data_IF_286735365082
#
_entry.id   IF_286735365082
#
_cell.length_a   1.000
_cell.length_b   1.000
_cell.length_c   1.000
_cell.angle_alpha   90.00
_cell.angle_beta   90.00
_cell.angle_gamma   90.00
#
_symmetry.space_group_name_H-M   'P 1'
#
loop_
_entity.id
_entity.type
_entity.pdbx_description
1 polymer ?
#
# COMPACT_ATOMS: atom_id res chain seq x y z
N UNK A 1 9.24 -5.87 -10.43
CA UNK A 1 10.53 -5.96 -11.44
C UNK A 1 11.24 -7.52 -11.07
N UNK A 2 11.04 -7.71 -10.02
CA UNK A 2 11.75 -9.43 -9.20
C UNK A 2 10.22 -10.61 -10.19
N UNK A 3 9.41 -10.26 -10.03
CA UNK A 3 8.27 -11.72 -10.50
C UNK A 3 8.67 -11.43 -12.10
N UNK A 4 9.04 -10.54 -12.80
CA UNK A 4 8.94 -10.33 -14.66
C UNK A 4 10.35 -11.56 -14.69
N UNK A 5 11.51 -11.10 -14.47
CA UNK A 5 12.57 -12.53 -14.82
C UNK A 5 12.38 -13.86 -14.34
N UNK A 6 11.55 -13.92 -12.91
CA UNK A 6 11.25 -15.38 -12.64
C UNK A 6 10.32 -15.96 -13.27
N UNK A 7 9.25 -14.97 -14.19
CA UNK A 7 8.63 -15.76 -15.06
C UNK A 7 9.30 -16.01 -16.46
N UNK A 8 10.47 -15.59 -17.33
CA UNK A 8 11.62 -15.89 -18.17
C UNK A 8 12.23 -16.96 -18.02
N UNK A 9 12.70 -17.23 -16.21
CA UNK A 9 14.13 -18.37 -16.27
C UNK A 9 13.43 -19.79 -15.38
N UNK A 10 11.98 -19.64 -14.61
CA UNK A 10 11.25 -21.09 -14.94
C UNK A 10 10.84 -21.73 -15.23
N UNK A 11 11.24 -23.56 -16.07
CA UNK A 11 10.59 -24.33 -16.46
C UNK A 11 8.83 -23.72 -16.47
N UNK A 12 8.09 -23.96 -17.44
CA UNK A 12 6.65 -24.02 -17.56
C UNK A 12 5.93 -24.83 -17.07
N UNK A 13 5.15 -24.55 -16.14
CA UNK A 13 4.31 -25.66 -15.39
C UNK A 13 3.44 -26.13 -16.25
N UNK A 14 3.30 -25.42 -17.68
CA UNK A 14 2.11 -26.02 -18.38
C UNK A 14 0.46 -25.12 -17.97
N UNK A 15 0.99 -24.67 -16.77
CA UNK A 15 -0.69 -24.13 -15.93
C UNK A 15 0.05 -22.06 -16.51
N UNK A 16 -0.50 -21.88 -17.12
CA UNK A 16 -0.46 -20.46 -17.27
C UNK A 16 -1.66 -19.07 -16.35
N UNK A 17 -1.27 -18.26 -15.76
CA UNK A 17 -2.27 -17.42 -15.61
C UNK A 17 -2.54 -16.43 -16.58
N UNK A 18 -3.62 -15.57 -16.05
CA UNK A 18 -3.77 -14.71 -17.41
C UNK A 18 -2.59 -13.59 -17.88
N UNK A 19 -2.37 -13.06 -18.84
CA UNK A 19 -1.56 -12.06 -19.05
C UNK A 19 0.33 -12.49 -19.24
N UNK A 20 0.11 -14.18 -19.87
CA UNK A 20 1.09 -14.75 -20.04
C UNK A 20 2.39 -14.89 -18.16
N UNK A 21 1.78 -14.84 -17.54
CA UNK A 21 2.64 -15.46 -16.48
C UNK A 21 2.30 -16.95 -15.99
N UNK A 22 3.30 -17.74 -15.82
CA UNK A 22 3.46 -18.88 -15.17
C UNK A 22 3.35 -19.47 -14.12
N UNK A 23 2.12 -20.14 -13.16
CA UNK A 23 2.21 -20.60 -12.14
C UNK A 23 2.79 -20.38 -11.29
N UNK A 24 4.24 -20.86 -11.38
CA UNK A 24 5.05 -21.28 -10.36
C UNK A 24 5.90 -20.04 -10.53
N UNK A 25 6.03 -19.18 -11.60
CA UNK A 25 7.31 -18.30 -11.53
C UNK A 25 6.68 -17.09 -10.22
N UNK A 26 6.01 -17.21 -9.97
CA UNK A 26 5.19 -16.16 -8.67
C UNK A 26 5.76 -16.98 -7.50
N UNK A 27 5.63 -18.07 -7.22
CA UNK A 27 6.12 -18.59 -5.75
C UNK A 27 7.44 -18.25 -5.14
N UNK A 28 8.23 -18.38 -5.56
CA UNK A 28 9.45 -17.74 -5.08
C UNK A 28 9.87 -16.20 -4.47
N UNK A 29 8.92 -15.43 -5.46
CA UNK A 29 9.06 -14.01 -5.23
C UNK A 29 7.71 -14.04 -4.04
N UNK A 30 6.59 -14.59 -3.96
CA UNK A 30 5.90 -14.57 -2.99
C UNK A 30 6.34 -15.29 -1.48
N UNK A 31 7.29 -16.23 -1.60
CA UNK A 31 7.97 -16.55 -0.42
C UNK A 31 9.08 -15.89 -0.10
N UNK A 32 9.41 -14.99 -0.32
CA UNK A 32 10.57 -13.83 -0.04
C UNK A 32 9.53 -12.75 0.23
N UNK A 33 8.60 -12.11 -0.15
CA UNK A 33 7.72 -11.34 0.35
C UNK A 33 7.35 -11.69 1.72
N UNK A 34 6.29 -13.24 1.42
CA UNK A 34 5.68 -13.31 3.05
C UNK A 34 7.09 -13.70 4.39
N UNK A 35 8.21 -13.77 3.65
CA UNK A 35 9.41 -13.89 5.21
C UNK A 35 9.69 -12.41 5.96
N UNK A 36 9.06 -11.61 5.78
CA UNK A 36 8.56 -10.34 6.61
C UNK A 36 8.10 -11.04 8.14
N UNK A 37 8.95 -10.79 9.40
CA UNK A 37 8.04 -11.17 10.48
C UNK A 37 8.79 -10.07 11.68
N UNK A 38 8.30 -10.52 13.16
CA UNK A 38 9.06 -9.92 13.78
C UNK A 38 9.85 -11.37 14.12
N UNK A 39 10.37 -11.27 14.51
CA UNK A 39 11.88 -12.58 14.87
C UNK A 39 11.79 -13.16 16.85
N UNK A 40 11.31 -14.08 17.46
CA UNK A 40 11.40 -14.36 18.95
C UNK A 40 12.67 -14.13 19.63
N UNK A 41 13.54 -14.02 19.22
CA UNK A 41 14.95 -13.67 19.73
C UNK A 41 15.07 -12.07 19.68
N UNK A 42 14.32 -11.66 19.06
CA UNK A 42 14.17 -9.81 19.16
C UNK A 42 14.66 -9.61 17.58
N UNK A 43 14.29 -8.07 17.46
CA UNK A 43 14.59 -7.58 15.65
C UNK A 43 13.01 -8.15 15.24
N UNK A 44 13.10 -7.52 14.05
CA UNK A 44 12.28 -7.77 12.89
C UNK A 44 12.80 -7.61 11.56
N UNK A 45 12.23 -8.44 10.34
CA UNK A 45 12.83 -8.34 9.12
C UNK A 45 11.80 -7.56 8.53
N UNK A 46 11.93 -6.30 7.95
CA UNK A 46 10.73 -5.54 7.03
C UNK A 46 11.40 -5.48 5.69
N UNK A 47 10.35 -6.20 4.71
CA UNK A 47 10.31 -6.22 3.60
C UNK A 47 9.72 -4.40 2.63
N UNK A 48 10.38 -3.97 1.71
CA UNK A 48 9.65 -2.63 1.32
C UNK A 48 9.91 -3.60 -0.51
N UNK A 49 8.68 -2.99 -0.96
CA UNK A 49 8.31 -3.51 -2.28
C UNK A 49 7.36 -2.71 -3.15
N UNK A 50 7.92 -2.57 -4.30
CA UNK A 50 7.33 -1.82 -5.32
C UNK A 50 6.47 -2.68 -6.34
N UNK A 51 5.26 -2.46 -6.57
CA UNK A 51 4.47 -2.59 -7.89
C UNK A 51 4.10 -1.61 -8.75
N UNK A 52 4.30 -1.91 -10.32
CA UNK A 52 3.97 -0.86 -11.30
C UNK A 52 2.39 -1.11 -11.37
N UNK A 53 1.66 -0.88 -11.27
CA UNK A 53 0.13 -0.44 -11.86
C UNK A 53 -0.51 0.61 -12.93
N UNK A 54 -1.27 0.17 -13.77
CA UNK A 54 -1.49 1.19 -14.98
C UNK A 54 -0.95 1.40 -15.85
N UNK A 55 -0.39 0.41 -16.15
CA UNK A 55 1.17 0.29 -16.68
C UNK A 55 0.52 -0.28 -18.85
N UNK A 56 -0.65 -0.71 -18.36
CA UNK A 56 -1.30 -1.26 -20.23
C UNK A 56 -0.89 -2.44 -20.09
N UNK A 57 -0.44 -3.31 -19.28
CA UNK A 57 0.81 -4.92 -19.35
C UNK A 57 -0.61 -5.46 -18.31
N UNK A 58 -1.03 -6.62 -19.11
CA UNK A 58 -2.14 -7.52 -18.41
C UNK A 58 -0.69 -8.42 -17.43
N UNK A 59 0.34 -8.99 -17.50
CA UNK A 59 1.25 -9.10 -16.78
C UNK A 59 1.82 -8.39 -15.40
N UNK A 60 1.81 -7.26 -15.51
CA UNK A 60 1.93 -6.40 -14.50
C UNK A 60 0.37 -6.59 -13.51
N UNK A 61 -0.72 -6.14 -13.90
CA UNK A 61 -1.68 -6.62 -13.38
C UNK A 61 -1.57 -7.60 -12.58
N UNK A 62 -1.74 -8.85 -13.17
CA UNK A 62 -1.61 -10.24 -12.86
C UNK A 62 -0.73 -9.88 -11.62
N UNK A 63 0.88 -9.78 -11.61
CA UNK A 63 1.76 -9.74 -11.03
C UNK A 63 1.06 -8.85 -9.42
N UNK A 64 0.77 -7.57 -9.77
CA UNK A 64 -0.34 -7.17 -8.81
C UNK A 64 -1.21 -7.34 -7.83
N UNK A 65 -1.81 -8.22 -8.46
CA UNK A 65 -3.06 -8.79 -8.10
C UNK A 65 -2.70 -10.03 -7.19
N UNK A 66 -1.52 -10.80 -7.56
CA UNK A 66 -1.31 -12.06 -6.85
C UNK A 66 -0.32 -11.62 -5.92
N UNK A 67 0.09 -10.61 -5.62
CA UNK A 67 1.01 -9.78 -4.51
C UNK A 67 -0.38 -9.03 -3.48
N UNK A 68 -0.93 -8.61 -3.94
CA UNK A 68 -2.14 -7.64 -2.94
C UNK A 68 -2.83 -8.57 -2.06
N UNK A 69 -2.25 -8.18 -0.94
CA UNK A 69 -2.94 -8.69 0.68
C UNK A 69 -2.16 -9.67 0.86
N UNK A 70 -0.88 -9.87 0.75
CA UNK A 70 0.39 -10.40 0.91
C UNK A 70 1.09 -9.48 1.87
N UNK A 71 1.02 -8.19 1.60
CA UNK A 71 1.40 -7.09 2.55
C UNK A 71 0.78 -6.72 3.48
N UNK A 72 1.67 -6.15 4.55
CA UNK A 72 0.99 -5.63 5.92
C UNK A 72 0.37 -4.34 5.68
N UNK A 73 0.84 -3.75 4.50
CA UNK A 73 0.75 -2.73 4.25
C UNK A 73 0.94 -2.08 2.86
N UNK A 74 -0.11 -1.56 2.19
CA UNK A 74 -0.13 -0.84 0.83
C UNK A 74 -0.64 0.85 0.57
N UNK A 75 1.07 1.22 0.02
CA UNK A 75 0.50 2.61 -0.23
C UNK A 75 0.21 2.84 -1.80
N UNK A 76 -0.74 3.13 -2.12
CA UNK A 76 -1.27 3.47 -3.37
C UNK A 76 -1.17 5.13 -3.84
N UNK A 77 -0.14 5.26 -4.58
CA UNK A 77 0.13 6.22 -5.87
C UNK A 77 -0.96 7.02 -6.81
N UNK A 78 -1.61 7.77 -6.82
CA UNK A 78 -2.12 8.30 -8.35
C UNK A 78 -1.87 9.38 -8.87
N UNK A 79 -1.72 8.84 -10.20
CA UNK A 79 -1.13 9.97 -11.39
C UNK A 79 -1.90 11.37 -11.32
N UNK A 80 -3.13 11.25 -11.40
CA UNK A 80 -3.69 12.82 -11.62
C UNK A 80 -3.74 13.76 -10.02
N UNK A 81 -3.10 13.28 -9.13
CA UNK A 81 -3.01 13.86 -7.62
C UNK A 81 -1.10 14.59 -8.00
N UNK A 82 0.02 13.59 -9.10
CA UNK A 82 0.84 14.17 -9.33
C UNK A 82 0.59 15.16 -10.39
N UNK A 83 -0.04 15.10 -11.29
CA UNK A 83 -0.64 15.64 -12.48
C UNK A 83 -0.91 17.14 -11.99
N UNK A 84 -1.09 17.49 -10.84
CA UNK A 84 -1.77 18.64 -10.01
C UNK A 84 -0.67 19.14 -9.24
N UNK A 85 0.74 18.18 -9.41
CA UNK A 85 1.94 18.58 -8.52
C UNK A 85 1.57 18.84 -7.00
N UNK A 86 0.60 17.95 -6.70
CA UNK A 86 0.58 17.84 -5.17
C UNK A 86 1.15 16.62 -4.82
N UNK A 87 2.06 16.64 -4.02
CA UNK A 87 2.73 15.79 -3.41
C UNK A 87 2.71 15.67 -1.92
N UNK A 88 3.28 14.20 -1.14
CA UNK A 88 3.09 13.32 -1.66
C UNK A 88 2.01 12.73 -2.69
N UNK A 89 1.85 12.20 -3.61
CA UNK A 89 0.87 11.83 -4.50
C UNK A 89 0.29 10.39 -4.43
N UNK A 90 -0.62 10.74 -2.84
CA UNK A 90 -1.05 9.08 -2.21
C UNK A 90 -2.25 9.16 -2.38
N UNK A 91 -3.01 8.03 -3.01
CA UNK A 91 -4.59 7.95 -2.77
C UNK A 91 -4.69 7.13 -1.47
N UNK A 92 -4.99 8.16 -0.93
CA UNK A 92 -5.17 7.77 1.03
C UNK A 92 -6.74 6.84 1.03
N UNK A 93 -7.32 7.04 0.68
CA UNK A 93 -8.57 5.99 0.49
C UNK A 93 -8.61 4.61 0.40
N UNK A 94 -7.13 4.47 -0.56
CA UNK A 94 -7.00 3.31 -0.94
C UNK A 94 -5.75 2.27 -0.31
N UNK A 95 -5.09 3.34 0.28
CA UNK A 95 -3.88 3.44 1.13
C UNK A 95 -4.38 2.67 2.58
N UNK A 96 -3.26 1.99 3.06
CA UNK A 96 -4.03 1.17 4.39
C UNK A 96 -2.75 0.80 5.30
N UNK A 97 -3.06 -0.06 6.24
CA UNK A 97 -2.59 -0.83 7.42
C UNK A 97 -3.59 -1.77 7.74
N UNK A 98 -2.70 -2.77 7.30
CA UNK A 98 -3.57 -4.04 8.48
C UNK A 98 -3.37 -4.11 9.76
N UNK A 99 -4.32 -4.57 10.87
CA UNK A 99 -4.18 -4.73 12.15
C UNK A 99 -3.47 -3.39 12.61
N UNK A 100 -4.07 -2.62 12.28
CA UNK A 100 -4.01 -1.13 13.14
C UNK A 100 -4.10 -0.69 14.06
N UNK A 101 -5.01 -1.55 14.76
CA UNK A 101 -5.07 -1.91 16.58
C UNK A 101 -4.05 -2.48 17.17
N UNK A 102 -3.34 -3.25 16.26
CA UNK A 102 -1.96 -3.76 16.92
C UNK A 102 -1.00 -2.25 16.80
N UNK A 103 -1.03 -1.06 16.15
CA UNK A 103 0.52 -0.12 16.20
C UNK A 103 -0.11 0.95 16.84
N UNK A 104 -1.73 1.42 17.40
CA UNK A 104 -2.12 2.86 17.52
C UNK A 104 -2.93 2.57 18.89
N UNK A 105 -2.70 3.29 19.65
CA UNK A 105 -3.59 3.61 20.72
C UNK A 105 -4.90 3.93 20.48
N UNK A 106 -5.76 3.17 20.97
CA UNK A 106 -7.59 2.96 21.32
C UNK A 106 -7.88 4.20 21.01
N UNK A 107 -7.57 5.31 21.10
CA UNK A 107 -7.98 6.67 21.39
C UNK A 107 -7.49 7.50 20.22
N UNK A 108 -6.42 7.41 19.52
CA UNK A 108 -5.94 7.54 18.08
C UNK A 108 -6.50 6.79 16.90
N UNK A 109 -6.46 5.69 17.69
CA UNK A 109 -7.57 4.63 16.48
C UNK A 109 -8.95 5.09 16.18
N UNK A 110 -9.82 5.90 17.14
CA UNK A 110 -10.67 6.38 17.10
C UNK A 110 -10.83 7.35 16.49
N UNK A 111 -10.01 8.34 16.57
CA UNK A 111 -10.10 9.19 16.02
C UNK A 111 -9.72 9.27 14.38
N UNK A 112 -8.79 7.89 14.02
CA UNK A 112 -8.23 7.95 13.29
C UNK A 112 -10.06 7.23 11.79
N UNK A 113 -10.50 6.44 12.37
CA UNK A 113 -11.88 5.95 11.80
C UNK A 113 -12.53 7.17 11.81
N UNK A 114 -12.62 8.30 12.66
CA UNK A 114 -13.32 9.30 12.32
C UNK A 114 -12.83 10.02 11.13
N UNK A 115 -11.46 10.10 11.04
CA UNK A 115 -11.05 11.09 10.16
C UNK A 115 -11.40 10.46 8.50
N UNK A 116 -11.29 8.78 8.36
CA UNK A 116 -11.50 7.95 7.25
C UNK A 116 -13.25 8.15 6.73
N UNK A 117 -13.78 8.39 8.06
CA UNK A 117 -15.27 8.37 7.90
C UNK A 117 -15.31 10.09 6.58
N UNK A 118 -14.67 11.34 7.29
CA UNK A 118 -14.65 11.95 6.77
C UNK A 118 -14.38 11.90 5.08
N UNK A 119 -12.54 11.70 5.06
CA UNK A 119 -12.36 11.39 4.09
C UNK A 119 -12.86 10.33 2.47
N UNK A 120 -13.58 10.08 3.37
CA UNK A 120 -14.54 8.75 1.96
C UNK A 120 -15.19 9.32 0.92
N UNK A 121 -16.05 10.36 1.67
CA UNK A 121 -17.31 10.69 0.48
C UNK A 121 -15.78 11.85 -0.79
N UNK A 122 -14.69 12.03 -0.11
CA UNK A 122 -13.68 12.83 -1.17
C UNK A 122 -13.15 12.40 -1.95
N UNK A 123 -12.95 12.91 -3.30
CA UNK A 123 -11.67 12.33 -4.42
C UNK A 123 -10.55 12.29 -3.59
N UNK A 124 -9.33 11.48 -4.96
CA UNK A 124 -8.32 11.43 -4.04
C UNK A 124 -7.57 12.85 -4.22
N UNK A 125 -7.92 13.83 -5.18
CA UNK A 125 -7.14 14.64 -5.08
C UNK A 125 -7.55 15.92 -3.67
N UNK A 126 -8.94 15.81 -3.48
CA UNK A 126 -9.44 16.47 -3.00
C UNK A 126 -9.25 15.93 -1.05
N UNK A 127 -9.43 14.87 -1.15
CA UNK A 127 -8.69 13.95 0.57
C UNK A 127 -7.06 14.72 0.31
N UNK A 128 -6.46 14.40 -0.42
CA UNK A 128 -4.80 14.34 -0.18
C UNK A 128 -4.74 16.09 0.06
N UNK A 129 -5.34 17.30 -0.69
CA UNK A 129 -4.93 18.63 -0.39
C UNK A 129 -5.79 18.73 1.04
N UNK A 130 -6.44 18.15 1.43
CA UNK A 130 -7.29 18.67 2.72
C UNK A 130 -6.03 18.07 3.86
N UNK A 131 -6.09 16.40 3.98
CA UNK A 131 -4.71 15.91 4.52
C UNK A 131 -3.32 16.70 5.23
N UNK A 132 -3.17 17.32 3.71
CA UNK A 132 -1.79 18.23 3.56
C UNK A 132 -1.94 19.58 4.01
N UNK A 133 -3.11 20.42 4.17
CA UNK A 133 -3.21 21.65 4.45
C UNK A 133 -3.57 21.49 6.24
N UNK A 134 -4.49 20.72 6.63
CA UNK A 134 -4.40 19.88 8.18
C UNK A 134 -2.77 19.59 9.09
N UNK A 135 -2.19 18.92 8.02
CA UNK A 135 -0.79 18.60 8.24
C UNK A 135 0.32 19.80 8.56
N UNK A 136 -0.07 20.42 7.69
CA UNK A 136 1.24 21.42 7.85
C UNK A 136 0.68 22.78 8.74
N UNK A 137 -0.52 22.97 9.11
CA UNK A 137 -1.04 23.48 10.20
C UNK A 137 -0.72 23.09 11.49
N UNK A 138 0.38 21.56 11.73
CA UNK A 138 0.48 20.99 13.04
C UNK A 138 1.80 20.60 13.29
N UNK A 139 2.34 20.77 14.10
CA UNK A 139 3.58 20.46 13.99
C UNK A 139 3.87 18.59 14.68
N UNK A 140 2.50 17.55 14.85
CA UNK A 140 2.59 16.26 15.21
C UNK A 140 1.49 16.58 14.87
N UNK A 141 1.19 14.55 14.95
CA UNK A 141 0.20 14.02 14.84
C UNK A 141 -0.91 13.95 16.44
N UNK A 142 -0.29 14.30 16.92
CA UNK A 142 -1.04 14.53 18.76
C UNK A 142 -2.27 16.08 18.47
N UNK A 143 -1.01 16.75 17.86
CA UNK A 143 -1.66 18.48 17.66
C UNK A 143 -3.02 18.16 16.40
N UNK A 144 -2.53 17.58 15.50
CA UNK A 144 -3.33 17.48 14.41
C UNK A 144 -4.69 16.56 15.38
N UNK A 145 -4.96 15.78 15.73
CA UNK A 145 -5.92 14.83 16.48
C UNK A 145 -6.74 15.62 17.39
N UNK A 146 -5.88 16.40 18.15
CA UNK A 146 -6.41 17.81 19.20
C UNK A 146 -7.46 18.50 19.06
N UNK A 147 -6.97 18.95 17.38
CA UNK A 147 -7.62 19.96 16.46
C UNK A 147 -8.36 19.80 15.74
N UNK A 148 -8.81 18.40 15.45
CA UNK A 148 -10.06 17.32 14.88
C UNK A 148 -11.12 17.41 16.18
N UNK A 149 -10.74 17.75 17.42
CA UNK A 149 -11.74 18.00 18.81
C UNK A 149 -12.57 18.70 18.66
N UNK A 150 -12.76 20.10 17.74
CA UNK A 150 -12.72 21.50 17.71
C UNK A 150 -13.57 21.32 16.63
#
# INVERSE_FOLDING_TARGET
PLARPYNTVVPTSGKALTGGVDANALQRPKRFFGAARNIEEGGSLTIIATALIDTGSRMDDVIYEEFKGTGNMEIHLDRRISEKRVFPAIDINRSGTRREELLTDPDDLQKMWILRKLLHPMDELQAMEFMLERLKANKTNREFFEAMKR
#
